data_IF_065598301194
#
_entry.id   IF_065598301194
#
_cell.length_a   1.000
_cell.length_b   1.000
_cell.length_c   1.000
_cell.angle_alpha   90.00
_cell.angle_beta   90.00
_cell.angle_gamma   90.00
#
_symmetry.space_group_name_H-M   'P 1'
#
loop_
_entity.id
_entity.type
_entity.pdbx_description
1 polymer ?
#
# COMPACT_ATOMS: atom_id res chain seq x y z
N UNK A 1 -12.69 5.77 18.98
CA UNK A 1 -11.71 5.74 18.15
C UNK A 1 -12.06 4.34 16.98
N UNK A 2 -12.59 5.22 15.46
CA UNK A 2 -13.13 4.19 14.22
C UNK A 2 -11.96 2.78 14.15
N UNK A 3 -12.16 1.82 14.64
CA UNK A 3 -11.36 0.74 13.98
C UNK A 3 -11.91 -0.50 12.78
N UNK A 4 -11.63 -0.37 11.60
CA UNK A 4 -12.18 -0.61 10.34
C UNK A 4 -11.29 -1.78 9.86
N UNK A 5 -11.58 -3.18 9.78
CA UNK A 5 -10.35 -3.97 9.06
C UNK A 5 -9.10 -4.18 9.62
N UNK A 6 -9.08 -4.33 10.93
CA UNK A 6 -7.87 -3.94 12.02
C UNK A 6 -6.90 -2.84 11.76
N UNK A 7 -7.31 -2.08 11.61
CA UNK A 7 -6.80 -0.41 11.61
C UNK A 7 -7.45 0.45 12.06
N UNK A 8 -6.42 1.31 12.62
CA UNK A 8 -7.30 2.60 13.65
C UNK A 8 -6.95 3.95 12.71
N UNK A 9 -8.10 4.35 12.51
CA UNK A 9 -8.44 5.74 11.88
C UNK A 9 -8.54 6.35 12.68
N UNK A 10 -7.36 7.48 12.16
CA UNK A 10 -7.11 8.86 12.74
C UNK A 10 -8.23 9.61 12.95
N UNK A 11 -9.10 9.96 14.08
CA UNK A 11 -10.16 10.80 14.12
C UNK A 11 -10.13 12.12 13.67
N UNK A 12 -9.29 12.51 13.66
CA UNK A 12 -8.98 14.49 13.10
C UNK A 12 -8.99 14.47 12.01
N UNK A 13 -9.28 13.36 10.82
CA UNK A 13 -8.85 13.50 9.38
C UNK A 13 -10.21 13.05 9.35
N UNK A 14 -10.77 13.74 7.96
CA UNK A 14 -11.82 13.57 7.43
C UNK A 14 -12.19 12.34 6.89
N UNK A 15 -13.04 11.60 6.82
CA UNK A 15 -13.50 10.37 6.18
C UNK A 15 -12.87 9.73 4.58
N UNK A 16 -12.96 10.92 3.63
CA UNK A 16 -12.35 10.65 2.52
C UNK A 16 -10.88 10.43 2.77
N UNK A 17 -10.05 10.77 3.67
CA UNK A 17 -8.51 10.86 3.84
C UNK A 17 -8.41 9.81 4.98
N UNK A 18 -9.25 9.87 6.16
CA UNK A 18 -9.40 8.30 7.16
C UNK A 18 -9.34 7.36 6.95
N UNK A 19 -10.25 6.73 5.06
CA UNK A 19 -10.41 5.53 4.93
C UNK A 19 -8.91 5.20 4.04
N UNK A 20 -8.21 5.98 3.70
CA UNK A 20 -6.78 5.38 2.66
C UNK A 20 -5.88 5.38 3.69
N UNK A 21 -5.97 4.75 5.01
CA UNK A 21 -5.12 4.49 5.94
C UNK A 21 -5.49 2.74 5.91
N UNK A 22 -5.98 2.53 5.08
CA UNK A 22 -6.65 0.78 4.89
C UNK A 22 -5.81 1.17 3.69
N UNK A 23 -4.99 -0.12 3.80
CA UNK A 23 -4.31 -0.49 2.55
C UNK A 23 -5.08 -1.32 1.61
N UNK A 24 -5.18 -0.73 0.34
CA UNK A 24 -6.07 -1.04 -1.00
C UNK A 24 -7.18 -0.07 -0.50
N UNK A 25 -7.29 0.94 -0.02
CA UNK A 25 -8.42 1.92 -0.28
C UNK A 25 -7.64 2.76 -0.45
N UNK A 26 -7.89 3.63 -2.04
CA UNK A 26 -7.35 4.67 -2.31
C UNK A 26 -8.69 5.67 -2.14
N UNK A 27 -8.09 7.54 -2.73
CA UNK A 27 -9.31 8.53 -2.30
C UNK A 27 -10.95 8.10 -3.30
N UNK A 28 -10.30 7.44 -4.03
CA UNK A 28 -11.56 7.37 -5.37
C UNK A 28 -12.75 5.95 -4.53
N UNK A 29 -11.67 5.15 -3.80
CA UNK A 29 -12.46 3.95 -3.43
C UNK A 29 -13.03 4.53 -1.94
N UNK A 30 -12.61 5.32 -1.32
CA UNK A 30 -13.20 5.92 -0.03
C UNK A 30 -14.36 6.94 -0.16
N UNK A 31 -14.28 7.81 -1.51
CA UNK A 31 -15.41 8.28 -2.26
C UNK A 31 -16.97 6.94 -2.17
N UNK A 32 -16.22 6.33 -3.23
CA UNK A 32 -17.36 5.58 -2.98
C UNK A 32 -17.80 4.68 -2.29
N UNK A 33 -17.41 4.53 -1.18
CA UNK A 33 -17.76 3.45 -0.14
C UNK A 33 -18.79 4.76 0.29
N UNK A 34 -17.73 6.03 0.98
CA UNK A 34 -18.62 6.87 1.19
C UNK A 34 -20.31 7.24 0.62
N UNK A 35 -20.44 7.83 -0.45
CA UNK A 35 -21.31 7.34 -0.88
C UNK A 35 -22.38 6.74 -1.13
N UNK A 36 -22.14 5.55 -0.96
CA UNK A 36 -22.40 4.07 -0.88
C UNK A 36 -23.47 4.17 1.08
N UNK A 37 -23.09 4.58 1.84
CA UNK A 37 -23.04 4.58 3.06
C UNK A 37 -23.76 5.99 3.31
N UNK A 38 -24.22 6.86 2.36
CA UNK A 38 -25.01 8.44 2.56
C UNK A 38 -24.04 9.15 3.43
N UNK A 39 -22.67 9.04 3.62
CA UNK A 39 -21.56 9.78 4.37
C UNK A 39 -21.20 11.02 3.51
N UNK A 40 -21.44 12.20 4.22
CA UNK A 40 -20.33 13.52 3.46
C UNK A 40 -18.76 12.93 3.70
N UNK A 41 -17.95 13.58 2.52
CA UNK A 41 -16.64 13.17 2.80
C UNK A 41 -16.04 13.84 3.66
N UNK A 42 -16.61 15.42 4.12
CA UNK A 42 -15.84 16.37 5.07
C UNK A 42 -16.21 16.15 6.16
N UNK A 43 -17.07 15.09 6.79
CA UNK A 43 -17.34 14.86 8.19
C UNK A 43 -15.76 14.33 8.74
N UNK A 44 -15.56 14.44 9.84
CA UNK A 44 -14.55 13.90 10.68
C UNK A 44 -14.53 12.26 10.60
N UNK A 45 -13.60 11.20 11.30
CA UNK A 45 -13.83 9.97 11.34
C UNK A 45 -14.43 10.36 12.78
N UNK A 46 -14.08 11.02 13.64
CA UNK A 46 -14.04 10.99 15.22
C UNK A 46 -15.41 11.34 15.15
N UNK A 47 -16.36 11.78 14.06
CA UNK A 47 -17.98 12.39 14.42
C UNK A 47 -18.46 11.49 14.26
N UNK A 48 -18.23 10.31 13.11
CA UNK A 48 -18.74 9.02 12.85
C UNK A 48 -19.54 8.77 13.78
N UNK A 49 -21.10 8.26 13.66
CA UNK A 49 -21.78 7.49 14.43
C UNK A 49 -21.72 5.90 14.53
N UNK A 50 -22.01 5.19 15.24
CA UNK A 50 -21.60 3.69 15.27
C UNK A 50 -22.42 3.35 14.10
N UNK A 51 -23.38 3.70 14.21
CA UNK A 51 -24.15 2.80 12.88
C UNK A 51 -23.70 3.49 11.33
N UNK A 52 -22.93 4.28 10.81
CA UNK A 52 -22.27 4.74 9.78
C UNK A 52 -20.87 3.81 9.93
N UNK A 53 -20.14 3.18 11.33
CA UNK A 53 -19.23 2.83 11.23
C UNK A 53 -19.34 1.31 10.57
N UNK A 54 -20.31 0.86 11.46
CA UNK A 54 -21.20 -0.76 11.17
C UNK A 54 -21.47 -0.37 9.49
N UNK A 55 -21.87 -0.01 8.68
CA UNK A 55 -22.29 0.45 7.56
C UNK A 55 -20.69 0.06 6.62
N UNK A 56 -19.69 2.01 6.74
CA UNK A 56 -18.59 1.31 6.29
C UNK A 56 -17.94 -0.22 6.59
N UNK A 57 -17.77 -0.83 7.73
CA UNK A 57 -17.59 -1.93 7.91
C UNK A 57 -17.69 -2.88 6.88
N UNK A 58 -19.26 -3.31 6.67
CA UNK A 58 -19.95 -3.81 6.05
C UNK A 58 -19.90 -3.96 4.55
N UNK A 59 -19.77 -2.70 4.09
CA UNK A 59 -19.59 -2.64 2.69
C UNK A 59 -18.18 -2.82 2.39
N UNK A 60 -16.80 -2.24 3.12
CA UNK A 60 -15.37 -2.96 3.04
C UNK A 60 -15.07 -3.90 3.06
N UNK A 61 -15.91 -4.98 3.69
CA UNK A 61 -15.75 -6.05 3.86
C UNK A 61 -16.26 -7.08 2.73
N UNK A 62 -17.31 -6.66 2.25
CA UNK A 62 -17.88 -7.65 1.35
C UNK A 62 -17.27 -7.09 -0.24
N UNK A 63 -16.84 -5.83 -0.23
CA UNK A 63 -16.90 -5.55 -1.48
C UNK A 63 -15.12 -5.13 -1.94
N UNK A 64 -14.46 -5.07 -0.85
CA UNK A 64 -13.07 -4.66 -1.25
C UNK A 64 -12.23 -5.71 -0.79
N UNK A 65 -11.09 -5.96 -1.39
CA UNK A 65 -9.69 -6.60 -1.40
C UNK A 65 -9.11 -6.05 -0.25
N UNK A 66 -8.59 -5.88 0.61
CA UNK A 66 -7.85 -4.94 1.68
C UNK A 66 -6.71 -5.68 2.43
N UNK A 67 -6.10 -4.56 3.12
CA UNK A 67 -4.87 -5.18 4.03
C UNK A 67 -4.25 -6.60 3.42
N UNK A 68 -4.00 -7.62 4.65
CA UNK A 68 -3.42 -9.26 4.41
C UNK A 68 -3.73 -9.74 3.13
N UNK A 69 -5.47 -9.90 2.95
CA UNK A 69 -5.88 -10.46 1.46
C UNK A 69 -4.77 -9.85 0.75
N UNK A 70 -4.89 -8.22 0.33
CA UNK A 70 -4.71 -7.75 -0.93
C UNK A 70 -2.79 -8.08 -0.75
N UNK A 71 -2.10 -7.65 0.39
CA UNK A 71 -0.91 -8.18 0.17
C UNK A 71 -0.41 -9.42 -0.19
N UNK A 72 -1.10 -10.41 0.45
CA UNK A 72 -0.69 -11.72 0.44
C UNK A 72 -1.38 -12.04 -1.29
N UNK A 73 -2.04 -11.86 -1.81
CA UNK A 73 -2.36 -11.36 -3.32
C UNK A 73 -1.28 -10.84 -4.23
N UNK A 74 -1.01 -9.89 -3.79
CA UNK A 74 0.11 -9.02 -4.44
C UNK A 74 1.41 -9.93 -4.46
N UNK A 75 1.36 -10.81 -3.21
CA UNK A 75 2.92 -11.09 -2.78
C UNK A 75 2.69 -12.35 -3.88
N UNK A 76 1.80 -13.21 -3.64
CA UNK A 76 1.67 -14.29 -4.85
C UNK A 76 1.68 -13.91 -6.27
N UNK A 77 1.50 -12.81 -6.72
CA UNK A 77 1.40 -12.28 -8.39
C UNK A 77 2.88 -12.59 -8.67
N UNK A 78 3.80 -11.72 -7.55
CA UNK A 78 5.54 -11.63 -7.76
C UNK A 78 6.20 -12.72 -7.49
N UNK A 79 5.23 -13.79 -6.36
CA UNK A 79 6.12 -15.24 -6.50
C UNK A 79 5.79 -16.04 -8.39
N UNK A 80 4.63 -15.87 -8.90
CA UNK A 80 4.14 -15.96 -9.42
C UNK A 80 5.20 -15.70 -11.06
N UNK A 81 5.22 -14.56 -10.72
CA UNK A 81 6.26 -13.98 -12.20
C UNK A 81 7.70 -14.25 -11.63
N UNK A 82 8.12 -14.85 -10.72
CA UNK A 82 9.50 -15.62 -10.44
C UNK A 82 9.45 -17.02 -11.01
N UNK A 83 8.40 -17.50 -10.66
CA UNK A 83 8.44 -19.05 -11.12
C UNK A 83 8.24 -19.25 -12.07
N UNK A 84 7.64 -18.24 -13.23
CA UNK A 84 7.55 -18.82 -14.66
C UNK A 84 8.74 -17.86 -15.26
N UNK A 85 9.98 -17.08 -14.05
CA UNK A 85 10.97 -16.76 -14.99
C UNK A 85 11.10 -15.73 -16.03
N UNK A 86 10.30 -15.15 -15.99
CA UNK A 86 9.68 -13.65 -16.79
C UNK A 86 11.16 -12.55 -16.68
N UNK A 87 10.89 -11.79 -17.45
CA UNK A 87 11.86 -10.22 -17.48
C UNK A 87 11.97 -9.99 -16.52
N UNK A 88 10.25 -9.43 -15.68
CA UNK A 88 9.87 -8.93 -14.47
C UNK A 88 10.31 -9.72 -13.22
N UNK A 89 9.60 -11.07 -13.13
CA UNK A 89 10.28 -11.98 -12.24
C UNK A 89 11.86 -11.89 -11.60
N UNK A 90 12.75 -11.85 -13.01
CA UNK A 90 13.76 -11.64 -12.84
C UNK A 90 14.43 -10.57 -12.11
N UNK A 91 13.97 -9.44 -11.91
CA UNK A 91 13.86 -8.06 -11.87
C UNK A 91 13.35 -8.24 -9.88
N UNK A 92 12.28 -8.58 -9.74
CA UNK A 92 11.73 -8.75 -8.61
C UNK A 92 13.23 -9.67 -8.01
N UNK A 93 13.21 -10.93 -8.19
CA UNK A 93 14.58 -11.79 -7.35
C UNK A 93 15.44 -10.67 -7.18
N UNK A 94 15.91 -10.19 -8.33
CA UNK A 94 17.26 -9.09 -7.82
C UNK A 94 17.14 -7.83 -7.37
N UNK A 95 15.32 -7.64 -6.81
CA UNK A 95 15.59 -6.36 -5.86
C UNK A 95 16.01 -5.24 -6.81
N UNK A 96 15.69 -4.91 -8.17
CA UNK A 96 15.46 -4.35 -9.31
C UNK A 96 14.34 -3.50 -10.14
N UNK A 97 14.33 -2.53 -10.91
CA UNK A 97 13.08 -1.78 -11.30
C UNK A 97 12.51 -2.45 -12.59
N UNK A 98 11.66 -2.76 -12.53
CA UNK A 98 10.62 -3.86 -13.18
C UNK A 98 9.99 -3.51 -14.46
N UNK A 99 10.17 -2.03 -14.94
CA UNK A 99 9.40 -1.07 -15.53
C UNK A 99 10.62 -0.27 -16.49
N UNK A 100 11.42 -0.47 -16.89
CA UNK A 100 12.45 -0.43 -17.83
C UNK A 100 13.35 0.60 -17.15
N UNK A 101 13.28 1.12 -16.48
CA UNK A 101 13.85 1.98 -15.75
C UNK A 101 15.53 2.07 -15.94
N UNK A 102 16.55 2.97 -16.26
CA UNK A 102 17.86 2.72 -15.98
C UNK A 102 17.94 2.47 -14.24
N UNK A 103 18.89 1.56 -14.71
CA UNK A 103 19.98 1.95 -13.25
C UNK A 103 21.84 1.95 -13.03
N UNK A 104 21.72 2.61 -13.98
CA UNK A 104 23.37 2.88 -13.93
C UNK A 104 23.53 3.84 -12.83
N UNK A 105 22.85 4.93 -12.77
CA UNK A 105 22.63 5.93 -11.56
C UNK A 105 21.69 5.89 -10.67
N UNK A 106 20.73 5.84 -11.15
CA UNK A 106 19.63 6.25 -9.47
C UNK A 106 19.07 4.50 -9.15
N UNK A 107 17.59 4.54 -9.31
CA UNK A 107 16.80 3.51 -8.60
C UNK A 107 17.11 2.97 -7.51
N UNK A 108 17.48 4.06 -6.75
CA UNK A 108 17.25 3.67 -4.71
C UNK A 108 16.31 3.28 -3.89
N UNK A 109 15.64 3.60 -4.39
CA UNK A 109 14.07 2.81 -3.81
C UNK A 109 13.95 1.72 -4.00
N UNK A 110 14.88 0.84 -5.29
CA UNK A 110 14.47 -0.59 -5.15
C UNK A 110 16.32 -1.24 -4.86
N UNK A 111 17.16 -0.34 -4.94
CA UNK A 111 18.49 -0.90 -4.73
C UNK A 111 18.61 -0.74 -3.06
N UNK A 112 18.67 0.00 -2.59
CA UNK A 112 18.43 0.46 -1.20
C UNK A 112 19.59 1.85 -1.30
N UNK A 113 19.96 1.72 0.14
CA UNK A 113 21.12 3.19 0.54
C UNK A 113 22.18 2.37 -0.35
N UNK A 114 22.90 3.71 -0.83
CA UNK A 114 24.19 3.60 -1.49
C UNK A 114 25.35 2.54 -0.47
N UNK A 115 25.89 1.58 -1.18
CA UNK A 115 27.00 0.64 0.29
C UNK A 115 28.43 0.89 -0.45
N UNK A 116 29.20 1.12 0.37
CA UNK A 116 30.78 1.82 0.37
C UNK A 116 30.94 -0.11 0.19
N UNK A 117 31.55 -0.58 -0.92
CA UNK A 117 32.36 -1.11 -1.15
C UNK A 117 34.03 -1.19 -0.34
N UNK A 118 33.94 -1.64 1.03
CA UNK A 118 35.05 -2.10 1.53
C UNK A 118 36.06 -2.59 0.64
N UNK A 119 37.00 -2.06 1.02
CA UNK A 119 37.92 -2.81 0.26
C UNK A 119 38.57 -1.99 -0.86
N UNK A 120 38.48 -0.63 -1.27
CA UNK A 120 39.45 0.56 -1.62
C UNK A 120 41.07 0.05 -1.40
N UNK A 121 41.81 -0.64 -1.65
CA UNK A 121 43.32 -0.86 -1.66
C UNK A 121 43.90 0.09 -0.94
N UNK A 122 44.20 -0.36 0.07
CA UNK A 122 44.97 0.33 0.94
C UNK A 122 46.37 1.48 -0.10
N UNK A 123 46.38 2.73 -0.30
CA UNK A 123 47.35 3.29 -1.08
C UNK A 123 48.68 2.58 -0.49
N UNK A 124 49.07 1.74 -0.92
CA UNK A 124 50.91 1.22 -0.97
C UNK A 124 51.09 2.46 -0.78
N UNK A 125 52.07 2.96 0.33
CA UNK A 125 53.35 4.18 0.39
C UNK A 125 53.86 4.04 -0.39
#
# INVERSE_FOLDING_TARGET
>A
MARIAGVDLPNNKRGEIGLTYIFGIGRSSAHKILDKCGIDYSIKVGDWDDAQIAAIRAEVGNNYMIEGELRTNVQMNIKRLMDIGCYRGIRHRNGLPVRGQSTKNNARTRKGRKKTVANKKKATK
#
